data_IF_492501733314
#
_entry.id   IF_492501733314
#
_cell.length_a   1.000
_cell.length_b   1.000
_cell.length_c   1.000
_cell.angle_alpha   90.00
_cell.angle_beta   90.00
_cell.angle_gamma   90.00
#
_symmetry.space_group_name_H-M   'P 1'
#
loop_
_entity.id
_entity.type
_entity.pdbx_description
1 polymer ?
#
# COMPACT_ATOMS: atom_id res chain seq x y z
N UNK A 1 -51.14 17.61 -12.07
CA UNK A 1 -50.08 17.35 -12.12
C UNK A 1 -48.62 17.30 -11.56
N UNK A 2 -48.98 18.78 -10.31
CA UNK A 2 -47.85 18.58 -9.34
C UNK A 2 -47.81 17.70 -8.05
N UNK A 3 -48.33 16.70 -8.17
CA UNK A 3 -48.24 15.60 -6.88
C UNK A 3 -47.50 14.44 -7.62
N UNK A 4 -47.12 14.17 -8.70
CA UNK A 4 -46.14 13.65 -9.11
C UNK A 4 -44.57 14.00 -8.70
N UNK A 5 -44.26 15.16 -8.94
CA UNK A 5 -43.05 15.83 -9.09
C UNK A 5 -42.44 15.66 -7.55
N UNK A 6 -43.59 15.65 -6.33
CA UNK A 6 -43.40 15.46 -5.12
C UNK A 6 -42.83 14.46 -4.53
N UNK A 7 -43.39 13.26 -5.36
CA UNK A 7 -43.06 11.91 -4.73
C UNK A 7 -41.90 11.26 -5.03
N UNK A 8 -41.44 12.11 -6.29
CA UNK A 8 -40.08 11.49 -6.86
C UNK A 8 -38.92 12.13 -6.31
N UNK A 9 -38.97 13.32 -5.89
CA UNK A 9 -38.26 14.24 -5.21
C UNK A 9 -38.38 13.73 -3.28
N UNK A 10 -38.88 12.84 -3.01
CA UNK A 10 -39.21 12.55 -1.92
C UNK A 10 -38.12 10.62 -1.33
N UNK A 11 -38.81 10.28 -2.67
CA UNK A 11 -37.71 8.59 -3.06
C UNK A 11 -36.61 9.00 -2.82
N UNK A 12 -35.78 9.56 -3.87
CA UNK A 12 -34.56 10.64 -4.28
C UNK A 12 -34.00 10.91 -3.22
N UNK A 13 -34.21 11.63 -2.30
CA UNK A 13 -33.67 11.80 -1.16
C UNK A 13 -33.44 10.63 0.03
N UNK A 14 -34.92 10.19 0.11
CA UNK A 14 -34.85 9.13 0.62
C UNK A 14 -33.68 7.81 0.16
N UNK A 15 -34.08 7.45 -0.74
CA UNK A 15 -32.23 6.33 -1.32
C UNK A 15 -30.73 7.44 -1.13
N UNK A 16 -31.22 8.66 -1.00
CA UNK A 16 -29.87 9.03 -1.09
C UNK A 16 -29.58 8.86 0.49
N UNK A 17 -30.39 8.96 1.61
CA UNK A 17 -30.13 9.09 3.27
C UNK A 17 -29.74 7.84 3.25
N UNK A 18 -30.71 6.60 2.52
CA UNK A 18 -30.13 4.96 3.29
C UNK A 18 -28.81 5.11 2.43
N UNK A 19 -28.16 5.48 1.27
CA UNK A 19 -27.00 5.18 0.55
C UNK A 19 -25.57 5.76 1.58
N UNK A 20 -26.08 6.72 2.47
CA UNK A 20 -25.21 7.24 3.22
C UNK A 20 -25.13 6.78 4.89
N UNK A 21 -26.01 6.02 5.25
CA UNK A 21 -26.48 4.98 6.72
C UNK A 21 -26.09 3.32 6.18
N UNK A 22 -25.96 3.03 5.21
CA UNK A 22 -25.51 1.71 4.97
C UNK A 22 -24.05 1.71 4.56
N UNK A 23 -23.20 2.66 4.91
CA UNK A 23 -21.95 2.84 4.86
C UNK A 23 -21.22 2.64 6.02
N UNK A 24 -21.31 1.20 6.96
CA UNK A 24 -21.07 0.77 8.59
C UNK A 24 -19.42 0.36 7.86
N UNK A 25 -18.69 1.09 8.91
CA UNK A 25 -17.27 1.49 8.62
C UNK A 25 -17.14 0.05 9.32
N UNK A 26 -15.96 -0.45 8.22
CA UNK A 26 -15.72 -1.60 8.36
C UNK A 26 -14.94 -1.72 9.23
N UNK A 27 -14.94 -2.41 10.95
CA UNK A 27 -13.95 -2.33 11.74
C UNK A 27 -12.07 -2.70 11.45
N UNK A 28 -12.29 -2.65 10.31
CA UNK A 28 -10.66 -2.70 9.61
C UNK A 28 -9.89 -1.30 9.33
N UNK A 29 -10.93 -0.49 9.20
CA UNK A 29 -10.06 0.54 8.81
C UNK A 29 -9.78 1.49 10.01
N UNK A 30 -10.27 1.70 11.17
CA UNK A 30 -9.80 2.22 12.49
C UNK A 30 -8.51 2.58 12.23
N UNK A 31 -7.61 1.76 12.29
CA UNK A 31 -5.59 1.76 12.25
C UNK A 31 -5.39 2.78 10.89
N UNK A 32 -6.17 2.70 9.85
CA UNK A 32 -5.80 3.14 8.89
C UNK A 32 -5.59 4.97 8.99
N UNK A 33 -7.18 5.42 10.01
CA UNK A 33 -7.14 6.57 10.61
C UNK A 33 -5.59 7.02 11.08
N UNK A 34 -4.85 6.36 11.91
CA UNK A 34 -3.83 6.65 12.52
C UNK A 34 -2.48 7.49 11.52
N UNK A 35 -2.72 6.93 10.25
CA UNK A 35 -1.93 7.33 9.10
C UNK A 35 -0.78 6.87 9.13
N UNK A 36 0.45 8.34 9.28
CA UNK A 36 1.50 8.10 9.71
C UNK A 36 2.37 8.38 10.99
N UNK A 37 1.21 8.47 12.07
CA UNK A 37 1.17 8.73 13.43
C UNK A 37 1.72 7.03 13.79
N UNK A 38 3.08 7.15 13.90
CA UNK A 38 3.62 5.93 14.51
C UNK A 38 3.18 5.45 15.76
N UNK A 39 3.20 6.87 16.48
CA UNK A 39 3.03 7.05 17.84
C UNK A 39 1.85 6.83 18.52
N UNK A 40 0.84 6.72 18.19
CA UNK A 40 -0.51 6.82 18.08
C UNK A 40 -0.96 5.36 17.64
N UNK A 41 -0.65 4.97 16.55
CA UNK A 41 -1.07 3.24 16.32
C UNK A 41 -0.39 2.36 16.91
N UNK A 42 1.01 2.62 17.78
CA UNK A 42 1.61 1.94 18.95
C UNK A 42 0.77 1.87 20.19
N UNK A 43 -0.13 2.84 20.36
CA UNK A 43 -0.20 3.06 21.91
C UNK A 43 -2.13 2.65 21.31
N UNK A 44 -2.56 1.78 20.67
CA UNK A 44 -3.86 1.09 20.37
C UNK A 44 -3.18 -0.56 20.18
N UNK A 45 -4.39 -0.92 21.15
CA UNK A 45 -3.90 -2.51 20.90
C UNK A 45 -4.18 -3.31 19.80
N UNK A 46 -5.16 -2.72 18.87
CA UNK A 46 -6.05 -3.51 18.04
C UNK A 46 -5.16 -3.32 16.72
N UNK A 47 -4.01 -2.88 16.90
CA UNK A 47 -3.56 -2.01 15.81
C UNK A 47 -1.88 -3.04 16.05
N UNK A 48 -1.54 -3.16 14.63
CA UNK A 48 -0.10 -3.57 14.62
C UNK A 48 0.68 -2.26 13.56
N UNK A 49 1.60 -2.48 14.13
CA UNK A 49 2.79 -1.61 12.77
C UNK A 49 3.93 -2.56 11.86
N UNK A 50 3.63 -2.43 10.67
CA UNK A 50 4.34 -3.62 9.50
C UNK A 50 4.99 -1.45 9.36
N UNK A 51 6.49 -1.84 9.12
CA UNK A 51 7.62 -1.23 8.52
C UNK A 51 8.60 -1.40 7.96
N UNK A 52 8.99 -0.61 6.65
CA UNK A 52 9.57 -1.50 5.42
C UNK A 52 10.20 -0.44 4.96
N UNK A 53 11.42 -0.70 3.97
CA UNK A 53 12.13 0.21 3.30
C UNK A 53 12.02 0.22 2.09
N UNK A 54 11.22 1.30 1.47
CA UNK A 54 11.06 1.28 0.14
C UNK A 54 11.57 2.01 -0.67
N UNK A 55 12.18 1.85 -1.83
CA UNK A 55 12.51 2.89 -3.00
C UNK A 55 11.79 4.23 -3.05
N UNK A 56 12.63 5.40 -2.79
CA UNK A 56 11.84 6.80 -3.69
C UNK A 56 10.95 6.64 -4.82
N UNK A 57 9.92 6.65 -4.99
CA UNK A 57 9.58 6.65 -6.19
C UNK A 57 9.48 7.79 -7.20
N UNK A 58 10.50 8.76 -7.32
CA UNK A 58 10.75 9.92 -7.75
C UNK A 58 12.68 9.95 -8.50
N UNK A 59 12.84 8.91 -7.61
CA UNK A 59 14.96 8.80 -8.18
C UNK A 59 14.85 8.52 -9.76
N UNK A 60 13.99 7.28 -10.01
CA UNK A 60 14.06 6.85 -11.45
C UNK A 60 12.97 7.36 -12.47
N UNK A 61 12.83 8.94 -12.04
CA UNK A 61 12.25 9.56 -13.06
C UNK A 61 13.15 9.87 -14.49
N UNK A 62 13.37 8.67 -15.11
CA UNK A 62 14.19 9.36 -16.76
C UNK A 62 13.20 9.04 -17.58
N UNK A 63 13.03 10.35 -18.72
CA UNK A 63 11.90 10.32 -19.46
C UNK A 63 12.50 8.99 -20.64
N UNK A 64 14.07 8.58 -20.49
CA UNK A 64 14.65 8.14 -21.95
C UNK A 64 15.18 6.85 -21.07
N UNK A 65 14.86 5.91 -22.02
CA UNK A 65 15.52 4.17 -21.49
C UNK A 65 17.30 4.56 -21.01
N UNK A 66 18.10 4.86 -22.26
CA UNK A 66 19.17 5.41 -22.01
C UNK A 66 19.63 5.99 -19.96
N UNK A 67 19.21 6.58 -19.92
CA UNK A 67 19.22 7.93 -18.77
C UNK A 67 18.85 6.64 -17.63
N UNK A 68 17.87 6.09 -17.85
CA UNK A 68 17.35 4.54 -16.58
C UNK A 68 18.37 3.53 -16.29
N UNK A 69 18.39 3.04 -17.28
CA UNK A 69 19.12 1.74 -17.46
C UNK A 69 20.80 2.20 -16.99
N UNK A 70 21.26 3.74 -16.73
CA UNK A 70 22.39 4.07 -16.78
C UNK A 70 22.63 4.03 -15.09
N UNK A 71 21.33 3.92 -14.59
CA UNK A 71 21.50 3.98 -13.13
C UNK A 71 21.31 2.27 -12.52
N UNK A 72 22.08 1.59 -12.23
CA UNK A 72 21.81 -0.21 -11.53
C UNK A 72 20.63 -0.34 -10.59
N UNK A 73 20.25 0.92 -10.27
CA UNK A 73 18.82 0.92 -9.17
C UNK A 73 17.35 1.45 -10.37
N UNK A 74 17.59 1.74 -11.46
CA UNK A 74 16.65 1.99 -12.11
C UNK A 74 16.02 0.87 -13.29
N UNK A 75 15.11 -0.04 -13.19
CA UNK A 75 14.80 -0.84 -14.99
C UNK A 75 13.99 -0.12 -15.49
N UNK A 76 14.14 -0.37 -16.31
CA UNK A 76 13.01 0.15 -17.85
C UNK A 76 12.00 -0.52 -18.17
N UNK A 77 10.56 0.02 -18.09
CA UNK A 77 9.58 -0.90 -18.63
C UNK A 77 9.09 -0.20 -19.48
N UNK A 78 8.57 -1.06 -20.40
CA UNK A 78 8.63 -0.20 -22.00
C UNK A 78 7.09 0.55 -21.72
N UNK A 79 6.22 0.16 -20.78
CA UNK A 79 4.57 0.70 -20.81
C UNK A 79 4.48 1.94 -19.50
N UNK A 80 5.49 1.53 -18.73
CA UNK A 80 5.97 2.22 -17.55
C UNK A 80 6.42 3.13 -17.27
N UNK A 81 7.81 3.04 -18.07
CA UNK A 81 8.90 4.18 -18.18
C UNK A 81 9.87 3.53 -17.24
N UNK A 82 10.78 4.70 -16.54
CA UNK A 82 11.74 4.20 -15.89
C UNK A 82 11.17 3.83 -14.18
N UNK A 83 11.44 2.61 -13.87
CA UNK A 83 10.97 2.53 -12.28
C UNK A 83 11.58 1.95 -11.28
N UNK A 84 11.88 2.14 -10.03
CA UNK A 84 13.21 1.97 -9.42
C UNK A 84 13.03 0.20 -9.11
N UNK A 85 14.15 -0.33 -8.72
CA UNK A 85 14.46 -2.11 -8.86
C UNK A 85 13.74 -2.27 -7.32
N UNK A 86 13.25 -3.36 -7.36
CA UNK A 86 12.54 -3.51 -6.03
C UNK A 86 13.52 -4.31 -4.82
N UNK A 87 14.54 -4.79 -5.17
CA UNK A 87 15.10 -5.17 -4.70
C UNK A 87 16.65 -4.37 -3.75
N UNK A 88 16.39 -2.81 -4.50
CA UNK A 88 17.28 -2.22 -4.10
C UNK A 88 17.22 -1.26 -2.50
N UNK A 89 16.06 -1.80 -2.01
CA UNK A 89 15.84 -0.96 -0.63
C UNK A 89 15.09 -2.32 0.66
N UNK A 90 15.49 -3.58 -0.28
CA UNK A 90 14.03 -4.58 0.56
C UNK A 90 15.10 -5.58 1.41
N UNK A 91 16.23 -5.68 1.17
CA UNK A 91 17.13 -5.72 2.13
C UNK A 91 17.78 -5.01 3.59
N UNK A 92 17.17 -3.96 3.59
CA UNK A 92 16.97 -3.21 4.55
C UNK A 92 16.18 -3.25 5.78
N UNK A 93 16.28 -3.97 6.30
CA UNK A 93 15.43 -4.23 7.88
C UNK A 93 15.33 -2.80 8.86
N UNK A 94 16.25 -2.35 8.48
CA UNK A 94 16.16 -1.07 10.30
C UNK A 94 16.14 0.02 9.50
N UNK A 95 15.19 0.80 10.51
CA UNK A 95 14.51 1.97 10.17
C UNK A 95 16.35 3.08 9.80
N UNK A 96 17.36 2.84 11.06
CA UNK A 96 18.34 3.81 10.45
C UNK A 96 19.10 3.78 9.48
N UNK A 97 19.39 2.80 9.18
CA UNK A 97 19.94 2.47 7.77
C UNK A 97 19.15 2.77 6.38
N UNK A 98 17.44 2.98 6.67
CA UNK A 98 16.87 3.43 5.62
C UNK A 98 16.79 4.83 5.15
N UNK A 99 17.06 5.81 6.88
CA UNK A 99 17.00 6.87 6.18
C UNK A 99 18.09 7.35 6.32
N UNK A 100 19.63 6.80 6.35
CA UNK A 100 21.06 6.92 5.93
C UNK A 100 20.83 6.65 4.57
N UNK A 101 20.30 6.25 3.96
CA UNK A 101 19.94 5.71 2.39
C UNK A 101 19.24 7.30 1.37
N UNK A 102 20.04 8.07 0.58
CA UNK A 102 19.41 8.86 -0.65
C UNK A 102 18.38 8.25 -1.17
N UNK A 103 18.31 6.72 -1.75
CA UNK A 103 17.11 6.34 -2.24
C UNK A 103 16.31 5.32 -2.12
N UNK A 104 16.14 5.36 -0.62
CA UNK A 104 14.84 4.87 -0.03
C UNK A 104 14.09 5.49 0.99
N UNK A 105 13.06 5.44 1.15
CA UNK A 105 11.96 5.74 2.45
C UNK A 105 11.64 4.84 3.03
N UNK A 106 11.40 5.02 4.42
CA UNK A 106 10.84 4.41 5.70
C UNK A 106 9.33 4.42 5.26
N UNK A 107 8.81 2.87 5.10
CA UNK A 107 7.13 3.38 5.02
C UNK A 107 7.10 2.55 6.37
N UNK A 108 6.80 3.13 7.03
CA UNK A 108 5.60 2.60 7.83
C UNK A 108 4.08 2.64 7.90
N UNK A 109 3.30 1.89 7.96
CA UNK A 109 1.95 1.43 7.86
C UNK A 109 1.34 0.15 9.24
N UNK A 110 0.16 1.04 9.14
CA UNK A 110 -0.95 0.93 10.65
C UNK A 110 -1.46 0.17 9.56
N UNK A 111 -1.77 -1.08 10.53
CA UNK A 111 -2.89 -2.16 9.96
C UNK A 111 -3.53 -2.92 11.23
N UNK A 112 -4.73 -3.47 11.19
CA UNK A 112 -5.31 -3.76 12.02
C UNK A 112 -5.06 -5.27 12.51
N UNK A 113 -4.39 -5.43 13.95
CA UNK A 113 -3.62 -6.83 14.35
C UNK A 113 -4.60 -7.87 13.92
N UNK A 114 -4.44 -8.63 12.70
CA UNK A 114 -5.11 -9.57 12.94
C UNK A 114 -4.58 -11.05 13.93
N UNK A 115 -5.84 -11.02 14.75
CA UNK A 115 -5.42 -12.37 15.66
C UNK A 115 -6.03 -13.17 14.68
N UNK A 116 -4.80 -13.92 14.39
CA UNK A 116 -4.43 -15.20 13.81
C UNK A 116 -5.34 -15.87 14.68
N UNK A 117 -6.43 -16.37 15.14
CA UNK A 117 -7.23 -16.85 16.36
C UNK A 117 -6.32 -18.71 15.63
N UNK A 118 -5.40 -19.22 16.03
CA UNK A 118 -4.69 -20.18 15.92
C UNK A 118 -5.96 -21.30 16.23
N UNK A 119 -6.84 -21.52 14.92
CA UNK A 119 -7.59 -22.94 15.55
C UNK A 119 -7.35 -23.77 15.72
N UNK A 120 -6.65 -24.37 16.85
CA UNK A 120 -6.44 -25.22 17.49
C UNK A 120 -6.45 -26.41 16.52
N UNK A 121 -5.91 -27.02 15.76
CA UNK A 121 -6.14 -28.31 15.55
C UNK A 121 -6.70 -29.43 15.81
N UNK A 122 -8.19 -29.57 15.50
CA UNK A 122 -8.95 -30.99 16.10
C UNK A 122 -8.23 -31.56 15.65
N UNK A 123 -7.16 -32.08 15.66
CA UNK A 123 -6.87 -33.65 16.01
C UNK A 123 -8.23 -34.75 16.14
N UNK A 124 -8.84 -34.41 15.04
CA UNK A 124 -9.91 -36.15 14.96
C UNK A 124 -8.48 -37.08 15.05
N UNK A 125 -8.40 -37.38 15.98
CA UNK A 125 -7.63 -38.60 16.26
C UNK A 125 -8.41 -40.29 15.81
N UNK A 126 -8.03 -40.26 14.25
CA UNK A 126 -8.67 -41.59 13.75
C UNK A 126 -7.68 -42.74 14.34
N UNK A 127 -7.77 -43.65 14.72
CA UNK A 127 -7.16 -44.21 15.90
C UNK A 127 -6.60 -45.42 14.35
N UNK A 128 -5.50 -44.89 14.09
CA UNK A 128 -4.37 -46.05 13.63
C UNK A 128 -3.68 -46.59 14.38
N UNK A 129 -4.03 -47.78 14.99
CA UNK A 129 -3.42 -48.26 15.73
C UNK A 129 -2.44 -48.97 15.30
N UNK A 130 -0.57 -48.09 15.40
CA UNK A 130 -0.10 -48.89 15.36
C UNK A 130 1.06 -48.87 16.60
N UNK A 131 1.09 -50.71 16.54
CA UNK A 131 2.09 -50.77 17.63
C UNK A 131 3.21 -50.77 17.71
N UNK A 132 4.28 -49.70 18.71
CA UNK A 132 5.78 -49.62 18.88
C UNK A 132 5.85 -50.21 20.59
N UNK A 133 6.71 -51.48 20.34
CA UNK A 133 6.91 -51.49 21.60
C UNK A 133 7.99 -50.62 22.80
N UNK A 134 7.53 -50.81 23.78
CA UNK A 134 8.46 -49.77 24.59
C UNK A 134 9.43 -51.30 25.18
N UNK A 135 10.29 -50.28 25.02
CA UNK A 135 12.11 -51.00 26.20
C UNK A 135 11.76 -49.92 26.96
N UNK A 136 11.91 -50.39 28.44
CA UNK A 136 12.14 -49.63 29.34
C UNK A 136 13.46 -50.37 30.09
N UNK A 137 14.57 -49.01 30.47
CA UNK A 137 15.59 -49.54 31.04
C UNK A 137 15.93 -48.52 32.43
N UNK A 138 15.47 -48.64 33.33
CA UNK A 138 15.78 -48.04 34.60
C UNK A 138 17.33 -47.93 34.78
N UNK A 139 17.91 -47.56 35.70
CA UNK A 139 18.10 -46.92 36.78
C UNK A 139 18.59 -45.48 37.37
N UNK A 140 18.82 -44.47 37.84
CA UNK A 140 19.74 -43.95 38.30
C UNK A 140 19.38 -42.26 39.24
N UNK A 141 19.41 -43.17 40.62
CA UNK A 141 19.48 -41.76 41.85
C UNK A 141 20.30 -41.29 41.89
N UNK A 142 20.35 -39.70 41.85
CA UNK A 142 21.10 -38.67 42.00
C UNK A 142 20.83 -37.08 42.72
N UNK A 143 21.29 -36.79 43.81
CA UNK A 143 20.70 -35.39 44.20
C UNK A 143 22.38 -34.93 43.64
N UNK A 144 22.20 -33.29 43.33
CA UNK A 144 23.42 -32.20 43.45
C UNK A 144 22.72 -31.16 42.31
N UNK A 145 22.72 -30.26 43.08
CA UNK A 145 23.00 -28.82 42.83
C UNK A 145 22.30 -28.71 41.55
N UNK A 146 22.04 -26.95 41.46
CA UNK A 146 21.65 -26.27 40.09
C UNK A 146 22.85 -25.47 39.51
N UNK A 147 23.22 -26.16 38.54
CA UNK A 147 24.65 -25.57 37.38
C UNK A 147 23.38 -24.76 36.66
N UNK A 148 23.77 -23.66 36.43
CA UNK A 148 23.19 -22.93 34.98
C UNK A 148 23.77 -23.57 33.54
N UNK A 149 22.90 -24.06 32.92
CA UNK A 149 23.96 -24.48 31.55
C UNK A 149 23.16 -23.45 30.56
N UNK A 150 24.27 -22.54 29.99
CA UNK A 150 23.92 -21.76 28.66
C UNK A 150 23.93 -22.73 27.44
N UNK A 151 22.56 -22.61 27.09
CA UNK A 151 22.65 -23.24 25.81
C UNK A 151 22.85 -22.42 24.18
N UNK A 152 24.36 -22.26 24.18
CA UNK A 152 24.30 -21.64 22.96
C UNK A 152 24.91 -22.78 21.76
N UNK A 153 23.48 -23.13 20.83
CA UNK A 153 23.36 -23.52 19.76
C UNK A 153 24.38 -23.48 18.50
N UNK A 154 25.42 -23.75 18.56
CA UNK A 154 26.35 -23.89 17.41
C UNK A 154 26.13 -25.05 16.40
N UNK A 155 25.68 -24.81 15.46
CA UNK A 155 25.58 -25.89 14.26
C UNK A 155 26.48 -26.06 13.43
N UNK A 156 26.96 -27.28 13.22
CA UNK A 156 27.88 -28.33 12.59
C UNK A 156 28.15 -27.80 10.97
N UNK A 157 29.93 -28.06 10.57
CA UNK A 157 30.22 -27.40 9.16
C UNK A 157 29.43 -28.10 8.52
N UNK A 158 29.47 -28.01 6.80
CA UNK A 158 29.95 -28.95 5.77
C UNK A 158 30.97 -28.44 4.64
N UNK A 159 32.15 -28.94 4.73
CA UNK A 159 33.32 -28.09 3.76
C UNK A 159 32.99 -28.40 2.23
N UNK A 160 33.12 -27.68 1.55
CA UNK A 160 33.46 -27.73 -0.33
C UNK A 160 34.62 -26.56 -0.84
N UNK A 161 35.57 -26.75 -0.71
CA UNK A 161 36.25 -26.42 -1.77
C UNK A 161 36.07 -26.51 -2.99
N UNK A 162 36.67 -26.02 -4.11
CA UNK A 162 37.93 -25.85 -4.86
C UNK A 162 38.82 -24.78 -4.96
N UNK A 163 40.07 -25.02 -4.83
CA UNK A 163 40.78 -24.57 -5.35
C UNK A 163 41.54 -24.20 -6.96
N UNK A 164 41.91 -23.55 -7.85
CA UNK A 164 42.19 -23.55 -8.57
C UNK A 164 42.77 -22.25 -9.10
N UNK A 165 44.18 -22.02 -9.07
CA UNK A 165 45.22 -21.20 -9.20
C UNK A 165 45.21 -20.18 -11.05
N UNK A 166 45.48 -19.37 -11.17
CA UNK A 166 46.51 -18.66 -11.74
C UNK A 166 46.07 -17.14 -12.93
N UNK A 167 47.01 -16.71 -12.84
CA UNK A 167 47.78 -15.47 -13.65
C UNK A 167 46.80 -14.33 -14.14
N UNK A 168 47.98 -13.47 -14.22
CA UNK A 168 46.99 -12.38 -14.37
C UNK A 168 47.30 -11.83 -15.88
N UNK A 169 46.98 -10.72 -16.66
CA UNK A 169 47.78 -9.96 -17.38
C UNK A 169 47.34 -8.76 -17.63
N UNK A 170 47.85 -7.99 -17.87
CA UNK A 170 47.93 -6.24 -18.33
C UNK A 170 47.56 -6.07 -19.31
N UNK A 171 46.51 -5.09 -19.77
CA UNK A 171 46.65 -4.22 -21.29
C UNK A 171 46.14 -2.99 -20.66
N UNK A 172 47.28 -1.51 -20.78
CA UNK A 172 46.87 -0.48 -21.17
C UNK A 172 45.90 -0.83 -22.20
N UNK A 173 45.12 0.29 -21.70
CA UNK A 173 44.13 0.82 -23.34
C UNK A 173 43.79 2.30 -22.48
N UNK A 174 44.86 2.94 -23.02
CA UNK A 174 44.64 4.68 -23.28
C UNK A 174 43.07 4.69 -24.75
N UNK A 175 42.31 5.34 -24.48
CA UNK A 175 41.68 6.12 -25.84
C UNK A 175 41.16 6.82 -25.03
N UNK A 176 41.04 8.43 -25.25
CA UNK A 176 40.44 9.49 -25.53
C UNK A 176 39.30 9.36 -26.85
N UNK A 177 38.40 9.61 -26.00
CA UNK A 177 37.39 9.77 -27.49
C UNK A 177 35.82 10.74 -26.79
N UNK A 178 35.96 12.05 -26.82
CA UNK A 178 35.32 12.82 -26.65
C UNK A 178 33.53 12.89 -27.65
N UNK A 179 32.75 13.19 -27.18
CA UNK A 179 31.19 12.92 -28.00
C UNK A 179 30.57 12.93 -29.09
N UNK A 180 29.49 12.32 -29.82
CA UNK A 180 29.13 12.85 -30.87
C UNK A 180 27.84 12.74 -30.79
N UNK A 181 26.66 14.09 -30.78
CA UNK A 181 25.85 14.38 -31.12
C UNK A 181 25.10 13.67 -32.44
N UNK A 182 23.79 13.69 -31.84
CA UNK A 182 22.90 13.08 -32.94
C UNK A 182 21.29 13.34 -32.41
N UNK A 183 21.05 14.76 -32.82
CA UNK A 183 19.75 15.23 -32.52
C UNK A 183 19.04 14.24 -33.61
N UNK A 184 17.45 13.53 -32.72
CA UNK A 184 16.51 13.52 -33.26
C UNK A 184 15.49 14.09 -32.90
N UNK A 185 14.95 14.70 -33.18
CA UNK A 185 13.45 15.37 -33.22
C UNK A 185 12.40 14.24 -33.50
N UNK A 186 11.75 13.93 -32.82
CA UNK A 186 10.55 12.80 -33.35
C UNK A 186 9.21 13.49 -32.65
N UNK A 187 8.33 14.59 -33.21
CA UNK A 187 7.40 14.85 -32.69
C UNK A 187 6.36 13.94 -32.99
N UNK A 188 4.71 13.66 -32.30
CA UNK A 188 3.41 13.40 -32.19
C UNK A 188 3.25 11.32 -32.14
N UNK A 189 2.28 11.57 -31.19
CA UNK A 189 1.81 10.33 -30.86
C UNK A 189 0.94 10.44 -29.90
N UNK A 190 0.36 11.50 -29.28
CA UNK A 190 -1.29 11.10 -28.49
C UNK A 190 -2.24 10.17 -29.27
N UNK A 191 -2.52 9.18 -27.60
CA UNK A 191 -3.32 7.96 -28.18
C UNK A 191 -3.65 7.54 -26.54
N UNK A 192 -4.68 7.97 -26.59
CA UNK A 192 -5.33 7.64 -25.73
C UNK A 192 -5.55 6.44 -24.80
N UNK A 193 -5.05 5.66 -23.93
CA UNK A 193 -5.18 4.29 -23.71
C UNK A 193 -6.22 4.25 -22.30
N UNK A 194 -7.76 4.19 -22.44
CA UNK A 194 -8.25 4.06 -20.82
C UNK A 194 -7.90 3.05 -20.05
N UNK A 195 -7.07 3.16 -19.02
CA UNK A 195 -6.60 2.59 -17.98
C UNK A 195 -7.51 2.95 -16.74
N UNK A 196 -7.82 2.19 -16.21
CA UNK A 196 -8.69 2.44 -14.84
C UNK A 196 -8.14 3.84 -13.76
N UNK A 197 -8.70 4.61 -14.27
CA UNK A 197 -7.81 6.13 -13.46
C UNK A 197 -8.42 5.97 -11.88
N UNK A 198 -7.29 5.80 -11.45
CA UNK A 198 -7.11 6.26 -9.26
C UNK A 198 -7.85 7.59 -9.86
N UNK A 199 -9.06 7.63 -9.79
CA UNK A 199 -9.22 9.72 -9.62
C UNK A 199 -8.32 10.39 -8.66
N UNK A 200 -7.94 11.14 -9.15
CA UNK A 200 -6.88 11.84 -8.77
C UNK A 200 -7.60 12.68 -7.58
N UNK A 201 -7.09 13.05 -6.49
CA UNK A 201 -8.03 13.73 -5.25
C UNK A 201 -8.71 14.67 -5.21
N UNK A 202 -7.52 15.53 -7.19
CA UNK A 202 -8.68 17.07 -7.33
C UNK A 202 -10.21 16.21 -7.94
N UNK A 203 -9.37 15.56 -8.74
CA UNK A 203 -11.21 14.99 -9.51
C UNK A 203 -11.94 14.48 -8.22
N UNK A 204 -11.92 13.90 -7.19
CA UNK A 204 -12.96 14.01 -6.03
C UNK A 204 -13.48 15.35 -5.60
N UNK A 205 -12.54 15.88 -5.18
CA UNK A 205 -13.02 17.68 -4.69
C UNK A 205 -13.36 18.56 -5.93
N UNK A 206 -13.33 18.17 -6.97
CA UNK A 206 -14.17 18.50 -8.08
C UNK A 206 -15.78 17.99 -8.00
N UNK A 207 -15.72 17.12 -8.09
CA UNK A 207 -17.16 16.74 -8.01
C UNK A 207 -18.02 16.83 -6.73
N UNK A 208 -17.23 17.03 -5.60
CA UNK A 208 -17.59 17.48 -4.43
C UNK A 208 -18.60 18.66 -4.50
N UNK A 209 -18.08 19.98 -5.01
CA UNK A 209 -18.08 21.27 -4.98
C UNK A 209 -19.32 21.57 -6.37
N UNK A 210 -19.07 20.60 -7.38
CA UNK A 210 -20.19 20.45 -8.79
C UNK A 210 -21.89 20.13 -8.00
N UNK A 211 -21.66 18.74 -7.35
CA UNK A 211 -22.49 18.74 -6.46
C UNK A 211 -23.16 19.87 -5.73
N UNK A 212 -22.69 20.49 -4.55
CA UNK A 212 -22.52 21.31 -3.80
C UNK A 212 -23.54 22.43 -4.96
N UNK A 213 -23.12 23.25 -6.26
CA UNK A 213 -23.65 24.06 -6.50
C UNK A 213 -25.20 23.94 -7.49
N UNK A 214 -24.98 22.65 -7.60
CA UNK A 214 -25.95 22.17 -8.43
C UNK A 214 -26.96 21.82 -7.06
N UNK A 215 -27.20 21.13 -5.74
CA UNK A 215 -28.36 20.94 -5.08
C UNK A 215 -28.43 23.05 -4.99
N UNK A 216 -27.71 23.64 -4.53
CA UNK A 216 -27.82 25.43 -4.10
C UNK A 216 -29.31 26.09 -5.38
N UNK A 217 -28.48 25.43 -6.84
CA UNK A 217 -29.37 25.94 -7.82
C UNK A 217 -30.46 25.30 -7.97
N UNK A 218 -31.16 24.17 -7.42
CA UNK A 218 -32.24 23.26 -7.78
C UNK A 218 -33.32 23.84 -6.44
N UNK A 219 -32.44 24.17 -4.82
CA UNK A 219 -33.23 24.84 -3.88
C UNK A 219 -33.73 26.14 -4.09
N UNK A 220 -33.00 27.29 -4.66
CA UNK A 220 -32.92 28.48 -5.46
C UNK A 220 -34.10 28.76 -6.55
N UNK A 221 -33.74 27.81 -6.92
CA UNK A 221 -34.90 27.86 -8.18
C UNK A 221 -36.56 27.87 -7.44
N UNK A 222 -36.60 26.24 -6.80
CA UNK A 222 -38.27 26.32 -5.68
C UNK A 222 -38.16 27.09 -5.03
N UNK A 223 -37.58 27.74 -4.31
CA UNK A 223 -37.85 29.37 -3.56
C UNK A 223 -38.15 30.88 -4.45
N UNK A 224 -37.84 30.60 -5.63
CA UNK A 224 -38.15 31.48 -6.46
C UNK A 224 -39.50 31.39 -6.92
N UNK A 225 -39.58 30.00 -7.35
CA UNK A 225 -41.04 29.86 -7.95
C UNK A 225 -42.16 29.80 -6.84
N UNK A 226 -42.01 29.53 -5.64
CA UNK A 226 -42.37 29.68 -4.56
C UNK A 226 -43.29 31.14 -3.87
N UNK A 227 -41.92 32.14 -3.99
CA UNK A 227 -42.41 33.67 -3.76
C UNK A 227 -43.03 34.20 -4.94
N UNK A 228 -42.94 33.73 -6.30
CA UNK A 228 -43.74 34.20 -7.12
C UNK A 228 -45.47 33.99 -7.31
N UNK A 229 -45.95 32.92 -6.59
CA UNK A 229 -47.19 32.18 -6.15
C UNK A 229 -48.09 33.20 -5.31
N UNK A 230 -47.09 34.06 -4.43
CA UNK A 230 -47.56 35.50 -3.21
C UNK A 230 -48.25 36.36 -3.53
N UNK A 231 -47.71 36.80 -4.67
CA UNK A 231 -47.77 38.31 -5.08
C UNK A 231 -49.31 38.72 -5.84
N UNK A 232 -49.85 37.22 -6.47
CA UNK A 232 -51.17 37.52 -6.96
C UNK A 232 -51.97 37.47 -6.48
N UNK A 233 -52.00 37.34 -5.06
CA UNK A 233 -53.14 37.55 -3.87
C UNK A 233 -53.58 38.77 -3.36
N UNK A 234 -52.33 40.00 -3.82
CA UNK A 234 -52.85 40.87 -3.20
C UNK A 234 -53.58 42.17 -4.01
N UNK A 235 -54.11 42.31 -5.09
CA UNK A 235 -54.96 43.22 -5.88
C UNK A 235 -56.12 43.24 -6.06
N UNK A 236 -56.60 42.14 -5.08
CA UNK A 236 -58.20 42.14 -5.18
C UNK A 236 -59.05 42.86 -4.50
N UNK A 237 -58.15 44.07 -3.28
CA UNK A 237 -58.71 44.93 -2.55
C UNK A 237 -58.63 46.49 -2.11
N UNK A 238 -59.14 46.60 -3.79
CA UNK A 238 -59.88 48.29 -3.65
C UNK A 238 -61.37 48.50 -4.17
#
# INVERSE_FOLDING_TARGET
>A
MLSSSLCISAAILALLCLQVSAGGMRQDDHCEAYGQDMHRCKADYSCAVSASCAPRFNYCNYARRMYCERDRRCAWHPHNGCHPTTDSCASIEREYFCRRNRHCIWKAECHTRRMSTTEAPTTTSTMNATTTTSTTSDMGSGSGEPTMIYSSSHAPSTTAAPSTTARGNNTDSDLANAPRVSDSDGSGGSDGAAGAAGLSVGAIAGIVVGVLLLVGVVVGVAMARKARSQDEGAQDSV
#
